data_IF_050342833790
#
_entry.id   IF_050342833790
#
_cell.length_a   1.000
_cell.length_b   1.000
_cell.length_c   1.000
_cell.angle_alpha   90.00
_cell.angle_beta   90.00
_cell.angle_gamma   90.00
#
_symmetry.space_group_name_H-M   'P 1'
#
loop_
_entity.id
_entity.type
_entity.pdbx_description
1 polymer ?
#
# COMPACT_ATOMS: atom_id res chain seq x y z
N UNK A 1 -10.13 8.70 14.34
CA UNK A 1 -8.27 9.19 13.39
C UNK A 1 -7.37 7.95 14.13
N UNK A 2 -6.29 7.60 13.29
CA UNK A 2 -5.55 6.79 13.96
C UNK A 2 -4.27 7.05 13.75
N UNK A 3 -3.65 6.90 14.97
CA UNK A 3 -2.50 7.51 15.37
C UNK A 3 -1.32 6.52 15.97
N UNK A 4 -0.20 6.66 15.09
CA UNK A 4 1.24 5.34 15.40
C UNK A 4 1.84 6.34 16.19
N UNK A 5 2.60 5.05 16.92
CA UNK A 5 4.00 5.46 17.96
C UNK A 5 4.36 4.14 17.69
N UNK A 6 5.63 4.49 17.93
CA UNK A 6 6.42 3.04 18.07
C UNK A 6 6.41 1.39 18.30
N UNK A 7 5.23 1.53 19.24
CA UNK A 7 4.62 0.25 19.37
C UNK A 7 3.77 0.46 19.94
N UNK A 8 2.32 1.37 19.42
CA UNK A 8 1.08 1.52 19.73
C UNK A 8 0.05 1.92 18.89
N UNK A 9 -1.01 1.66 18.47
CA UNK A 9 -1.64 2.50 17.96
C UNK A 9 -2.61 2.59 18.69
N UNK A 10 -2.94 4.17 18.38
CA UNK A 10 -3.92 5.34 19.25
C UNK A 10 -5.06 5.67 18.36
N UNK A 11 -6.41 5.19 19.41
CA UNK A 11 -7.92 5.22 18.23
C UNK A 11 -8.33 7.09 19.17
N UNK A 12 -8.72 7.95 17.90
CA UNK A 12 -8.96 9.01 18.93
C UNK A 12 -10.85 9.22 18.11
N UNK A 13 -11.25 9.96 18.88
CA UNK A 13 -12.93 10.26 18.04
C UNK A 13 -12.61 11.56 17.16
N UNK A 14 -13.30 12.45 16.79
CA UNK A 14 -14.05 13.18 16.20
C UNK A 14 -13.59 14.29 16.76
N UNK A 15 -13.43 14.13 18.32
CA UNK A 15 -13.02 15.50 19.00
C UNK A 15 -12.02 15.44 20.13
N UNK A 16 -11.32 14.86 19.16
CA UNK A 16 -9.90 14.54 20.10
C UNK A 16 -9.61 13.80 21.41
N UNK A 17 -10.52 12.70 21.58
CA UNK A 17 -11.25 11.89 22.89
C UNK A 17 -9.78 10.69 22.49
N UNK A 18 -9.52 9.98 23.55
CA UNK A 18 -8.79 8.79 23.17
C UNK A 18 -9.69 7.36 23.38
N UNK A 19 -10.05 7.29 22.76
CA UNK A 19 -10.62 5.73 22.58
C UNK A 19 -10.64 4.57 22.79
N UNK A 20 -9.32 4.27 22.31
CA UNK A 20 -8.19 3.21 22.47
C UNK A 20 -6.88 2.89 21.86
N UNK A 21 -6.32 2.45 23.01
CA UNK A 21 -4.93 1.84 22.40
C UNK A 21 -4.73 0.44 22.60
N UNK A 22 -3.93 -0.09 21.23
CA UNK A 22 -3.86 -1.45 21.27
C UNK A 22 -2.21 -1.20 20.54
N UNK A 23 -1.53 -2.30 21.64
CA UNK A 23 -0.24 -2.46 21.20
C UNK A 23 -0.04 -3.33 20.15
N UNK A 24 1.41 -3.12 19.51
CA UNK A 24 1.50 -3.26 18.29
C UNK A 24 2.96 -4.23 18.63
N UNK A 25 3.28 -5.80 17.75
CA UNK A 25 4.28 -6.33 17.86
C UNK A 25 5.23 -6.33 17.16
N UNK A 26 5.51 -4.67 16.24
CA UNK A 26 6.56 -4.75 15.06
C UNK A 26 7.32 -3.49 15.72
N UNK A 27 8.34 -3.91 15.15
CA UNK A 27 9.88 -3.37 15.78
C UNK A 27 10.00 -1.69 14.57
N UNK A 28 9.34 -2.04 13.36
CA UNK A 28 9.02 -0.94 12.84
C UNK A 28 7.93 -0.50 12.04
N UNK A 29 6.75 -0.22 12.41
CA UNK A 29 5.70 -0.35 12.27
C UNK A 29 5.26 1.05 10.96
N UNK A 30 4.57 1.11 10.41
CA UNK A 30 4.30 1.77 9.65
C UNK A 30 2.87 1.91 9.26
N UNK A 31 1.85 3.06 9.12
CA UNK A 31 0.56 3.01 9.07
C UNK A 31 0.22 3.93 7.98
N UNK A 32 -0.82 3.13 6.95
CA UNK A 32 -1.61 4.18 6.02
C UNK A 32 -3.05 3.55 6.34
N UNK A 33 -3.83 5.16 6.55
CA UNK A 33 -5.18 5.12 7.37
C UNK A 33 -6.06 6.16 6.36
N UNK A 34 -7.23 5.90 6.78
CA UNK A 34 -8.42 6.67 6.07
C UNK A 34 -9.00 6.75 7.52
N UNK A 35 -10.24 7.12 7.35
CA UNK A 35 -11.36 7.25 8.43
C UNK A 35 -11.76 6.03 8.91
N UNK A 36 -11.77 5.21 8.00
CA UNK A 36 -11.96 4.15 8.25
C UNK A 36 -11.54 2.49 8.64
N UNK A 37 -10.38 2.72 7.61
CA UNK A 37 -9.45 1.82 8.00
C UNK A 37 -8.04 2.32 8.02
N UNK A 38 -7.42 1.21 9.04
CA UNK A 38 -5.97 1.02 9.29
C UNK A 38 -4.78 0.32 8.49
N UNK A 39 -4.28 0.26 7.55
CA UNK A 39 -2.87 -0.68 7.47
C UNK A 39 -1.77 -0.57 7.93
N UNK A 40 -1.58 -1.42 8.80
CA UNK A 40 0.15 -1.21 9.66
C UNK A 40 0.88 -2.68 9.14
N UNK A 41 1.92 -2.11 8.91
CA UNK A 41 2.76 -2.94 8.26
C UNK A 41 4.55 -2.80 9.01
N UNK A 42 4.91 -4.06 8.79
CA UNK A 42 6.76 -3.92 9.55
C UNK A 42 7.03 -3.05 7.95
N UNK A 43 7.89 -2.24 8.22
CA UNK A 43 9.22 -1.63 7.46
C UNK A 43 9.96 -2.94 7.07
N UNK A 44 10.12 -3.84 6.17
CA UNK A 44 11.12 -4.40 5.47
C UNK A 44 11.15 -6.03 6.23
N UNK A 45 9.42 -6.08 6.95
CA UNK A 45 9.01 -7.05 7.50
C UNK A 45 8.14 -7.75 6.42
N UNK A 46 7.30 -8.91 6.86
CA UNK A 46 6.30 -10.10 6.34
C UNK A 46 5.31 -9.64 6.76
N UNK A 47 4.83 -9.12 7.47
CA UNK A 47 3.64 -8.94 8.52
C UNK A 47 2.88 -7.81 8.88
N UNK A 48 1.65 -7.90 8.14
CA UNK A 48 0.48 -6.87 7.96
C UNK A 48 -0.82 -7.15 8.50
N UNK A 49 -1.35 -6.03 9.34
CA UNK A 49 -2.44 -5.83 9.44
C UNK A 49 -3.59 -4.85 9.20
N UNK A 50 -4.77 -5.05 9.07
CA UNK A 50 -5.88 -4.21 8.67
C UNK A 50 -6.48 -4.18 10.10
N UNK A 51 -6.61 -2.71 10.46
CA UNK A 51 -7.84 -2.79 11.62
C UNK A 51 -9.08 -1.78 11.28
N UNK A 52 -9.81 -1.63 11.96
CA UNK A 52 -11.16 -0.72 12.02
C UNK A 52 -11.00 0.16 13.24
N UNK A 53 -11.77 0.98 13.70
CA UNK A 53 -12.15 1.30 14.56
C UNK A 53 -12.87 0.71 16.21
N UNK A 54 -13.53 -0.66 15.07
CA UNK A 54 -14.12 -1.54 16.45
C UNK A 54 -12.90 -2.52 16.47
N UNK A 55 -11.79 -2.81 15.76
CA UNK A 55 -10.83 -3.86 16.34
C UNK A 55 -9.85 -4.29 14.60
N UNK A 56 -9.14 -5.15 15.43
CA UNK A 56 -9.09 -6.04 14.28
C UNK A 56 -9.09 -6.89 13.24
N UNK A 57 -9.17 -6.61 12.03
CA UNK A 57 -10.09 -7.21 10.56
C UNK A 57 -9.43 -8.24 10.16
N UNK A 58 -7.96 -8.83 10.21
CA UNK A 58 -7.43 -9.58 9.80
C UNK A 58 -5.95 -9.15 9.93
N UNK A 59 -5.15 -10.35 10.46
CA UNK A 59 -3.76 -10.26 10.32
C UNK A 59 -2.80 -11.38 9.08
N UNK A 60 -1.94 -10.87 8.80
CA UNK A 60 -1.43 -11.68 7.19
C UNK A 60 0.35 -11.98 7.38
N UNK A 61 0.66 -12.39 6.89
CA UNK A 61 2.12 -13.00 6.88
C UNK A 61 2.34 -13.11 5.36
N UNK A 62 3.45 -12.48 4.74
CA UNK A 62 3.69 -12.30 3.07
C UNK A 62 4.72 -13.32 3.09
N UNK A 63 5.33 -13.78 2.11
CA UNK A 63 6.42 -15.04 2.05
C UNK A 63 7.58 -13.63 1.46
N UNK A 64 7.38 -12.42 1.37
CA UNK A 64 8.69 -11.95 1.03
C UNK A 64 8.37 -10.82 1.75
N UNK A 65 9.59 -9.71 2.19
CA UNK A 65 9.70 -8.48 2.76
C UNK A 65 8.25 -7.16 1.63
N UNK A 66 7.96 -6.60 2.88
CA UNK A 66 7.02 -5.58 2.31
C UNK A 66 7.74 -4.69 2.07
N UNK A 67 7.71 -3.88 0.86
CA UNK A 67 8.42 -2.80 0.31
C UNK A 67 7.21 -1.31 0.50
N UNK A 68 6.05 -1.68 0.05
CA UNK A 68 5.16 -0.57 0.43
C UNK A 68 3.51 -0.88 0.51
N UNK A 69 2.69 0.31 0.60
CA UNK A 69 1.29 -0.42 0.87
C UNK A 69 0.47 0.65 0.83
N UNK A 70 -0.79 0.21 0.63
CA UNK A 70 -1.75 1.28 0.24
C UNK A 70 -3.18 0.81 0.99
N UNK A 71 -4.43 1.46 1.67
CA UNK A 71 -5.98 0.77 1.72
C UNK A 71 -6.28 2.08 1.12
N UNK A 72 -7.59 1.30 0.64
CA UNK A 72 -8.87 2.18 -0.25
C UNK A 72 -9.81 2.34 0.99
N UNK A 73 -10.49 3.51 0.80
CA UNK A 73 -11.75 3.73 1.95
C UNK A 73 -13.15 2.44 1.74
N UNK A 74 -13.06 1.38 1.07
CA UNK A 74 -13.95 0.35 1.18
C UNK A 74 -13.19 -0.94 1.93
N UNK A 75 -11.67 -0.88 2.22
CA UNK A 75 -10.70 -1.91 3.23
C UNK A 75 -9.78 -2.59 2.40
N UNK A 76 -9.81 -2.55 0.62
CA UNK A 76 -9.15 -3.21 -0.18
C UNK A 76 -7.50 -3.27 0.37
N UNK A 77 -6.69 -3.50 0.48
CA UNK A 77 -5.03 -3.59 0.42
C UNK A 77 -4.24 -3.95 -0.72
N UNK A 78 -3.65 -3.00 -1.37
CA UNK A 78 -2.47 -3.41 -1.92
C UNK A 78 -1.27 -3.03 -1.34
N UNK A 79 -0.14 -4.16 -1.23
CA UNK A 79 1.10 -4.40 -0.71
C UNK A 79 2.01 -4.80 -2.06
N UNK A 80 3.00 -4.03 -1.93
CA UNK A 80 3.99 -4.64 -2.97
C UNK A 80 5.26 -4.74 -1.94
N UNK A 81 5.36 -6.01 -2.54
CA UNK A 81 6.68 -6.94 -1.45
C UNK A 81 7.89 -7.13 -2.51
N UNK A 82 8.63 -7.56 -2.07
CA UNK A 82 10.30 -8.20 -2.97
C UNK A 82 9.93 -9.38 -3.38
N UNK A 83 10.86 -9.76 -4.56
CA UNK A 83 11.21 -10.61 -5.04
C UNK A 83 12.24 -11.13 -5.59
N UNK A 84 11.99 -12.16 -5.29
CA UNK A 84 13.70 -13.44 -5.94
C UNK A 84 13.71 -12.92 -7.82
N UNK A 85 12.83 -13.27 -8.51
CA UNK A 85 12.62 -13.62 -9.50
C UNK A 85 12.33 -11.92 -10.56
N UNK A 86 11.77 -10.75 -9.81
CA UNK A 86 11.03 -9.50 -10.65
C UNK A 86 11.56 -8.49 -9.20
N UNK A 87 11.23 -7.16 -9.84
CA UNK A 87 11.93 -6.20 -9.12
C UNK A 87 10.95 -5.77 -8.23
N UNK A 88 9.41 -6.31 -8.29
CA UNK A 88 8.65 -6.03 -6.87
C UNK A 88 7.45 -7.22 -7.88
N UNK A 89 6.63 -7.31 -6.56
CA UNK A 89 5.34 -8.05 -6.84
C UNK A 89 3.86 -6.96 -5.82
N UNK A 90 3.14 -6.62 -6.77
CA UNK A 90 1.90 -6.21 -6.23
C UNK A 90 0.72 -7.23 -6.18
N UNK A 91 0.39 -7.34 -4.52
CA UNK A 91 -0.59 -8.10 -4.67
C UNK A 91 -1.69 -7.17 -3.72
N UNK A 92 -3.25 -7.72 -4.41
CA UNK A 92 -4.28 -6.55 -3.88
C UNK A 92 -4.89 -8.08 -2.94
N UNK A 93 -5.43 -7.24 -1.97
CA UNK A 93 -6.31 -8.26 -0.97
C UNK A 93 -7.71 -7.54 -0.45
N UNK A 94 -9.07 -8.42 -0.91
CA UNK A 94 -10.43 -7.54 -0.12
C UNK A 94 -10.19 -7.26 1.14
N UNK A 95 -11.36 -6.86 1.56
CA UNK A 95 -11.23 -6.21 2.79
C UNK A 95 -11.42 -7.03 3.90
N UNK A 96 -11.25 -8.62 3.74
CA UNK A 96 -11.68 -9.86 4.68
C UNK A 96 -10.04 -10.41 4.54
N UNK A 97 -9.04 -9.55 3.45
CA UNK A 97 -7.96 -10.37 3.19
C UNK A 97 -7.64 -11.45 2.33
N UNK A 98 -8.65 -11.86 1.49
CA UNK A 98 -8.48 -12.80 0.49
C UNK A 98 -8.04 -12.26 -1.15
N UNK A 99 -6.86 -12.67 -1.27
CA UNK A 99 -6.11 -12.21 -2.43
C UNK A 99 -6.92 -12.22 -3.87
N UNK A 100 -7.45 -10.71 -4.10
CA UNK A 100 -8.05 -10.83 -5.63
C UNK A 100 -7.07 -10.53 -6.54
N UNK A 101 -5.75 -10.43 -6.35
CA UNK A 101 -5.14 -9.64 -7.75
C UNK A 101 -3.52 -9.93 -7.56
N UNK A 102 -2.55 -10.33 -8.48
CA UNK A 102 -1.22 -10.55 -7.92
C UNK A 102 -0.79 -10.16 -9.65
N UNK A 103 -0.17 -9.10 -9.61
CA UNK A 103 1.38 -8.87 -10.59
C UNK A 103 2.70 -8.84 -10.28
N UNK A 104 3.38 -9.86 -11.23
CA UNK A 104 4.91 -9.57 -10.92
C UNK A 104 4.93 -8.02 -12.06
N UNK A 105 5.95 -7.32 -11.56
CA UNK A 105 7.00 -6.19 -11.95
C UNK A 105 8.12 -6.31 -12.61
N UNK A 106 8.36 -5.57 -13.54
CA UNK A 106 9.84 -5.75 -14.11
C UNK A 106 10.51 -4.68 -13.70
N UNK A 107 9.47 -3.66 -13.11
CA UNK A 107 10.46 -1.99 -12.70
C UNK A 107 9.57 -1.84 -11.48
N UNK A 108 10.15 -1.04 -10.81
CA UNK A 108 9.95 -0.78 -9.36
C UNK A 108 8.84 0.34 -8.93
N UNK A 109 8.03 -0.23 -8.26
CA UNK A 109 6.74 0.62 -7.65
C UNK A 109 6.91 1.30 -6.36
N UNK A 110 6.66 2.86 -6.82
CA UNK A 110 6.86 3.36 -5.71
C UNK A 110 5.65 3.35 -4.77
N UNK A 111 5.09 4.21 -5.30
CA UNK A 111 3.39 4.38 -4.82
C UNK A 111 2.10 4.59 -5.31
N UNK A 112 0.72 4.08 -4.84
CA UNK A 112 -0.21 3.69 -5.04
C UNK A 112 -1.33 4.73 -4.38
N UNK A 113 -2.37 4.58 -5.43
CA UNK A 113 -3.32 5.21 -5.13
C UNK A 113 -5.05 4.54 -5.55
N UNK A 114 -6.13 3.91 -4.77
CA UNK A 114 -6.99 3.25 -5.63
C UNK A 114 -8.04 4.71 -5.98
N UNK A 115 -8.81 3.81 -6.87
CA UNK A 115 -9.90 4.36 -7.51
C UNK A 115 -11.19 4.72 -6.60
N UNK A 116 -12.05 5.59 -6.79
CA UNK A 116 -13.32 5.71 -5.67
C UNK A 116 -13.74 4.09 -5.81
N UNK A 117 -13.98 3.54 -6.43
CA UNK A 117 -14.60 1.67 -6.22
C UNK A 117 -13.76 0.97 -5.47
N UNK A 118 -12.60 1.19 -5.87
CA UNK A 118 -11.92 0.38 -5.44
C UNK A 118 -11.38 -1.30 -6.02
N UNK A 119 -12.04 -0.87 -7.15
CA UNK A 119 -11.90 -1.88 -8.33
C UNK A 119 -10.49 -1.67 -9.40
N UNK A 120 -9.79 -0.71 -8.96
CA UNK A 120 -8.56 -0.77 -9.76
C UNK A 120 -7.56 -0.23 -9.07
N UNK A 121 -6.58 0.58 -9.20
CA UNK A 121 -5.71 1.57 -8.70
C UNK A 121 -4.68 2.51 -9.78
N UNK A 122 -4.04 3.33 -9.38
CA UNK A 122 -3.02 4.34 -9.90
C UNK A 122 -1.85 3.81 -9.10
N UNK A 123 -0.26 3.50 -9.30
CA UNK A 123 1.19 3.46 -9.30
C UNK A 123 2.00 4.00 -9.89
N UNK A 124 2.97 4.28 -9.39
CA UNK A 124 4.23 5.10 -9.98
C UNK A 124 5.04 3.75 -9.97
N UNK A 125 5.67 3.50 -11.62
CA UNK A 125 6.31 2.54 -11.67
C UNK A 125 8.41 3.66 -12.24
N UNK A 126 9.06 3.29 -11.83
CA UNK A 126 10.39 3.86 -11.32
C UNK A 126 11.41 2.92 -12.47
N UNK A 127 11.86 3.22 -13.43
CA UNK A 127 12.97 2.89 -14.01
C UNK A 127 14.16 3.63 -14.59
N UNK A 128 15.47 2.89 -14.57
CA UNK A 128 16.29 4.10 -14.83
C UNK A 128 17.35 3.62 -16.31
N UNK A 129 17.41 4.86 -17.27
CA UNK A 129 17.45 4.40 -18.43
C UNK A 129 18.64 5.43 -18.81
N UNK A 130 19.97 5.22 -18.96
CA UNK A 130 21.28 5.97 -19.24
C UNK A 130 21.23 6.64 -17.84
N UNK A 131 21.43 6.35 -17.09
CA UNK A 131 21.51 7.08 -15.59
C UNK A 131 20.48 8.12 -15.17
N UNK A 132 19.54 8.17 -15.87
CA UNK A 132 18.51 8.89 -15.60
C UNK A 132 17.18 7.96 -15.39
N UNK A 133 16.86 8.61 -13.99
CA UNK A 133 15.45 7.66 -13.13
C UNK A 133 13.64 8.74 -14.02
N UNK A 134 13.75 7.68 -14.38
CA UNK A 134 12.01 8.11 -15.03
C UNK A 134 10.94 7.53 -14.38
N UNK A 135 9.35 8.15 -13.87
CA UNK A 135 8.57 7.31 -13.28
C UNK A 135 7.33 7.70 -14.56
N UNK A 136 6.82 6.44 -14.40
CA UNK A 136 5.35 6.03 -15.79
C UNK A 136 4.54 6.00 -14.26
N UNK A 137 3.07 6.31 -14.34
CA UNK A 137 2.33 6.42 -13.85
C UNK A 137 1.44 5.16 -14.70
N UNK A 138 1.04 4.29 -13.94
CA UNK A 138 -0.02 3.04 -14.61
C UNK A 138 -1.44 3.16 -14.00
N UNK A 139 -2.53 2.58 -14.90
CA UNK A 139 -3.94 1.91 -13.76
C UNK A 139 -3.34 0.67 -14.51
N UNK A 140 -4.60 -0.01 -13.42
CA UNK A 140 -4.68 -1.27 -13.70
C UNK A 140 -6.37 -1.09 -13.00
N UNK A 141 -7.17 -2.11 -13.73
CA UNK A 141 -8.28 -2.94 -12.76
C UNK A 141 -7.78 -4.05 -12.22
N UNK A 142 -8.48 -4.25 -11.69
CA UNK A 142 -8.08 -6.14 -10.93
C UNK A 142 -8.96 -7.04 -11.16
N UNK A 143 -9.55 -7.00 -12.26
CA UNK A 143 -10.10 -7.95 -12.94
C UNK A 143 -9.51 -8.06 -14.47
N UNK A 144 -8.51 -7.64 -14.87
CA UNK A 144 -8.03 -7.43 -16.29
C UNK A 144 -6.39 -7.58 -16.22
N UNK A 145 -5.34 -7.91 -17.18
CA UNK A 145 -4.57 -8.11 -16.62
C UNK A 145 -3.40 -7.11 -17.35
N UNK A 146 -4.15 -6.12 -18.54
CA UNK A 146 -3.37 -5.17 -18.92
C UNK A 146 -3.88 -3.70 -18.09
N UNK A 147 -2.75 -3.20 -18.31
CA UNK A 147 -2.94 -1.77 -18.40
C UNK A 147 -3.80 -0.65 -19.07
N UNK A 148 -4.81 -0.53 -18.02
CA UNK A 148 -6.01 0.03 -18.71
C UNK A 148 -5.58 1.79 -18.79
N UNK A 149 -4.44 2.49 -18.15
CA UNK A 149 -3.98 3.99 -19.15
C UNK A 149 -2.46 3.97 -18.48
N UNK A 150 -1.67 4.31 -19.08
CA UNK A 150 -0.08 4.38 -18.87
C UNK A 150 0.77 6.13 -19.48
N UNK A 151 1.09 6.86 -18.81
CA UNK A 151 1.20 8.34 -18.84
C UNK A 151 2.51 8.14 -19.54
N UNK A 152 3.23 9.07 -20.66
CA UNK A 152 4.25 9.66 -21.05
C UNK A 152 5.15 9.12 -19.56
N UNK A 153 6.54 8.78 -19.94
CA UNK A 153 7.29 8.82 -18.88
C UNK A 153 7.81 10.45 -18.37
N UNK A 154 8.18 10.34 -17.11
CA UNK A 154 8.13 11.72 -16.40
C UNK A 154 9.59 11.35 -16.14
N UNK A 155 10.33 12.51 -16.47
CA UNK A 155 12.07 12.61 -15.82
C UNK A 155 12.13 13.63 -14.64
N UNK A 156 13.13 12.98 -13.86
CA UNK A 156 13.41 13.71 -12.65
C UNK A 156 13.23 15.37 -12.55
N UNK A 157 13.65 15.96 -13.41
CA UNK A 157 13.36 16.98 -13.24
C UNK A 157 11.66 17.71 -13.13
N UNK A 158 11.33 16.84 -14.25
CA UNK A 158 9.54 17.00 -14.41
C UNK A 158 8.72 17.19 -12.90
N UNK A 159 9.37 16.00 -12.17
CA UNK A 159 8.84 15.90 -10.93
C UNK A 159 9.02 16.66 -9.61
N UNK A 160 9.82 17.58 -10.18
CA UNK A 160 10.32 18.74 -9.09
C UNK A 160 9.76 19.60 -9.42
N UNK A 161 9.16 20.18 -10.60
CA UNK A 161 8.41 21.39 -10.78
C UNK A 161 6.97 21.04 -10.53
N UNK A 162 5.65 20.05 -10.45
CA UNK A 162 4.93 19.71 -9.94
C UNK A 162 4.56 19.29 -8.47
#
# INVERSE_FOLDING_TARGET
MFILNASYLYLFSLHGDLMETRQLAYSKPILKSNDYFALLYENGGTRFRVDRQSGNVYTKTMDQAIITGAISSTGVVALVTESDLYSCVLQIFDKNGKKLYTRNCIERLSDIAFNEDSTGCVFTELSAVDGDVTATLKCIQFDTTDYTWESEPLTTLSLALS
#
